data_IF_036772021890
#
_entry.id   IF_036772021890
#
_cell.length_a   1.000
_cell.length_b   1.000
_cell.length_c   1.000
_cell.angle_alpha   90.00
_cell.angle_beta   90.00
_cell.angle_gamma   90.00
#
_symmetry.space_group_name_H-M   'P 1'
#
loop_
_entity.id
_entity.type
_entity.pdbx_description
1 polymer ?
#
# COMPACT_ATOMS: atom_id res chain seq x y z
N UNK A 1 16.05 25.93 -39.86
CA UNK A 1 15.73 24.45 -39.33
C UNK A 1 14.98 24.57 -38.18
N UNK A 2 13.73 24.49 -38.27
CA UNK A 2 13.22 24.66 -37.31
C UNK A 2 13.59 23.26 -36.02
N UNK A 3 14.14 23.55 -35.05
CA UNK A 3 14.15 22.49 -33.88
C UNK A 3 13.24 21.57 -33.68
N UNK A 4 12.94 20.56 -34.14
CA UNK A 4 11.12 19.65 -33.93
C UNK A 4 11.75 19.74 -32.47
N UNK A 5 10.47 19.95 -31.70
CA UNK A 5 10.07 19.88 -30.13
C UNK A 5 10.80 18.65 -29.89
N UNK A 6 11.95 17.85 -29.47
CA UNK A 6 12.08 16.72 -29.01
C UNK A 6 10.72 16.07 -28.15
N UNK A 7 10.32 15.22 -28.80
CA UNK A 7 8.70 14.63 -28.42
C UNK A 7 9.28 13.90 -26.89
N UNK A 8 8.56 14.23 -26.17
CA UNK A 8 8.67 14.42 -24.37
C UNK A 8 8.17 13.28 -24.14
N UNK A 9 8.87 11.81 -24.19
CA UNK A 9 8.01 10.42 -24.31
C UNK A 9 7.95 10.45 -22.62
N UNK A 10 7.15 11.32 -21.69
CA UNK A 10 6.96 11.30 -20.14
C UNK A 10 6.08 10.09 -20.20
N UNK A 11 5.76 10.05 -18.60
CA UNK A 11 4.85 8.66 -18.29
C UNK A 11 3.73 8.71 -18.94
N UNK A 12 2.98 7.73 -18.57
CA UNK A 12 1.47 7.35 -19.06
C UNK A 12 0.51 8.71 -17.80
N UNK A 13 1.08 9.82 -17.33
CA UNK A 13 0.20 10.48 -16.39
C UNK A 13 0.18 12.03 -16.89
N UNK A 14 -0.81 12.35 -16.71
CA UNK A 14 -0.36 13.98 -16.81
C UNK A 14 -0.29 14.38 -15.37
N UNK A 15 0.82 15.65 -15.11
CA UNK A 15 1.08 16.20 -14.24
C UNK A 15 0.43 17.67 -14.09
N UNK A 16 0.44 18.10 -13.06
CA UNK A 16 -0.30 19.62 -12.67
C UNK A 16 0.96 20.29 -13.45
N UNK A 17 0.39 21.26 -14.07
CA UNK A 17 1.15 22.53 -14.00
C UNK A 17 0.56 23.96 -13.23
N UNK A 18 0.10 23.80 -12.43
CA UNK A 18 -0.15 24.85 -11.49
C UNK A 18 0.45 26.00 -11.15
N UNK A 19 1.93 24.92 -10.92
CA UNK A 19 3.27 26.00 -10.81
C UNK A 19 3.88 26.11 -12.12
N UNK A 20 4.55 27.30 -12.86
CA UNK A 20 5.08 27.45 -14.06
C UNK A 20 6.95 27.82 -13.54
N UNK A 21 7.23 27.43 -13.89
CA UNK A 21 8.74 27.66 -14.32
C UNK A 21 8.90 29.31 -14.47
N UNK A 22 9.26 29.92 -13.44
CA UNK A 22 9.17 31.47 -13.39
C UNK A 22 11.18 31.44 -13.83
N UNK A 23 12.16 30.96 -13.33
CA UNK A 23 13.74 30.93 -13.94
C UNK A 23 14.26 29.78 -13.77
N UNK A 24 15.39 29.53 -14.26
CA UNK A 24 16.09 28.13 -14.11
C UNK A 24 17.94 28.85 -14.24
N UNK A 25 18.63 28.83 -13.11
CA UNK A 25 19.63 28.91 -12.96
C UNK A 25 20.75 28.36 -13.33
N UNK A 26 22.16 27.90 -13.88
CA UNK A 26 22.86 27.09 -13.17
C UNK A 26 23.85 27.13 -11.85
N UNK A 27 23.80 26.25 -11.49
CA UNK A 27 24.47 26.43 -9.95
C UNK A 27 25.71 25.22 -10.53
N UNK A 28 26.37 24.76 -9.33
CA UNK A 28 27.30 23.98 -9.00
C UNK A 28 26.85 22.15 -8.68
N UNK A 29 26.95 21.71 -10.52
CA UNK A 29 26.52 20.68 -10.25
C UNK A 29 25.29 20.48 -10.88
N UNK A 30 24.41 21.49 -10.84
CA UNK A 30 22.90 21.58 -10.68
C UNK A 30 22.11 22.36 -11.38
N UNK A 31 20.69 22.25 -11.87
CA UNK A 31 20.02 23.77 -12.16
C UNK A 31 18.78 24.15 -11.09
N UNK A 32 18.71 25.33 -10.29
CA UNK A 32 17.86 25.82 -9.58
C UNK A 32 17.09 26.25 -10.56
N UNK A 33 15.60 25.32 -10.34
CA UNK A 33 14.52 26.16 -10.69
C UNK A 33 13.90 26.98 -9.78
N UNK A 34 13.23 28.30 -9.94
CA UNK A 34 12.56 29.25 -8.99
C UNK A 34 11.26 29.16 -9.84
N UNK A 35 9.73 28.81 -8.84
CA UNK A 35 8.78 28.55 -9.55
C UNK A 35 7.84 29.82 -9.00
N UNK A 36 6.93 30.02 -10.03
CA UNK A 36 5.76 31.01 -9.69
C UNK A 36 5.56 31.21 -8.80
N UNK A 37 5.14 30.53 -7.90
CA UNK A 37 5.04 30.40 -6.17
C UNK A 37 6.01 30.89 -5.55
N UNK A 38 7.45 30.91 -5.79
CA UNK A 38 8.34 31.37 -5.30
C UNK A 38 9.36 31.00 -4.91
N UNK A 39 8.62 29.45 -4.88
CA UNK A 39 9.46 27.86 -4.42
C UNK A 39 10.55 27.92 -4.73
N UNK A 40 11.58 27.08 -4.57
CA UNK A 40 12.87 26.77 -5.16
C UNK A 40 13.41 25.15 -5.41
N UNK A 41 13.53 24.79 -5.93
CA UNK A 41 13.55 23.23 -6.34
C UNK A 41 15.15 22.60 -6.94
N UNK A 42 16.01 22.55 -6.36
CA UNK A 42 17.44 22.41 -7.18
C UNK A 42 17.49 20.59 -7.97
N UNK A 43 17.70 20.68 -8.62
CA UNK A 43 17.87 19.53 -10.28
C UNK A 43 19.43 19.09 -10.39
N UNK A 44 19.53 18.08 -9.84
CA UNK A 44 20.97 17.68 -9.99
C UNK A 44 21.40 17.36 -11.76
N UNK A 45 22.65 17.59 -12.05
CA UNK A 45 22.92 17.20 -13.59
C UNK A 45 22.45 15.59 -13.89
N UNK A 46 23.29 14.62 -13.05
CA UNK A 46 23.11 13.33 -13.14
C UNK A 46 21.93 12.90 -13.12
N UNK A 47 20.72 13.68 -12.36
CA UNK A 47 19.70 13.21 -12.24
C UNK A 47 18.96 13.29 -13.16
N UNK A 48 18.80 14.87 -13.63
CA UNK A 48 18.34 15.35 -14.95
C UNK A 48 18.50 14.64 -15.95
N UNK A 49 19.98 13.97 -16.66
CA UNK A 49 20.48 13.78 -17.29
C UNK A 49 19.59 12.23 -17.57
N UNK A 50 19.92 11.56 -16.40
CA UNK A 50 19.73 10.16 -16.16
C UNK A 50 18.29 10.01 -16.48
N UNK A 51 16.95 10.98 -16.31
CA UNK A 51 15.45 11.25 -16.39
C UNK A 51 15.04 12.28 -17.60
N UNK A 52 15.91 11.98 -18.89
CA UNK A 52 16.18 12.69 -19.50
C UNK A 52 14.64 11.27 -20.74
N UNK A 53 13.68 12.30 -21.11
CA UNK A 53 12.30 11.68 -21.35
C UNK A 53 12.37 11.73 -23.20
N UNK A 54 13.69 11.72 -23.52
CA UNK A 54 13.73 12.03 -25.22
C UNK A 54 13.44 10.67 -25.62
N UNK A 55 13.46 10.52 -26.97
CA UNK A 55 13.55 9.01 -27.49
C UNK A 55 15.04 8.50 -27.98
N UNK A 56 16.02 9.78 -27.36
CA UNK A 56 17.28 8.53 -27.51
C UNK A 56 17.43 8.27 -25.96
N UNK A 57 16.98 8.54 -25.05
CA UNK A 57 17.35 8.28 -23.62
C UNK A 57 16.15 7.28 -23.06
N UNK A 58 14.91 6.90 -23.90
CA UNK A 58 13.55 6.30 -23.54
C UNK A 58 12.75 5.96 -24.64
N UNK A 59 12.80 4.27 -24.98
CA UNK A 59 12.25 3.91 -25.69
C UNK A 59 10.99 3.96 -26.02
N UNK A 60 10.37 4.96 -27.15
CA UNK A 60 8.97 5.36 -27.61
C UNK A 60 7.68 4.83 -27.62
N UNK A 61 7.84 3.34 -27.67
CA UNK A 61 6.66 2.16 -27.46
C UNK A 61 6.51 1.76 -26.02
N UNK A 62 7.41 1.74 -25.45
CA UNK A 62 7.95 0.88 -24.04
C UNK A 62 7.76 2.03 -22.85
N UNK A 63 8.12 2.78 -23.61
CA UNK A 63 8.68 4.03 -22.15
C UNK A 63 9.65 3.77 -20.91
N UNK A 64 10.49 2.74 -21.55
CA UNK A 64 11.51 1.82 -20.93
C UNK A 64 12.83 2.89 -21.21
N UNK A 65 13.46 3.13 -20.06
CA UNK A 65 14.59 4.25 -19.65
C UNK A 65 15.91 3.02 -21.08
N UNK A 66 16.52 3.32 -22.08
CA UNK A 66 17.24 2.73 -22.91
C UNK A 66 18.65 3.09 -22.46
N UNK A 67 18.81 4.80 -21.70
CA UNK A 67 19.78 5.85 -21.30
C UNK A 67 20.79 5.20 -20.25
N UNK A 68 21.82 4.43 -19.61
CA UNK A 68 22.63 3.88 -18.57
C UNK A 68 23.04 5.24 -18.04
N UNK A 69 23.47 6.17 -17.31
CA UNK A 69 24.05 7.34 -16.54
C UNK A 69 25.45 7.15 -16.73
N UNK A 70 25.82 6.13 -16.82
CA UNK A 70 27.32 5.71 -16.87
C UNK A 70 27.70 6.31 -18.36
N UNK A 71 26.87 5.99 -19.15
CA UNK A 71 26.85 6.85 -20.50
C UNK A 71 27.16 8.12 -20.94
N UNK A 72 26.69 9.14 -19.68
CA UNK A 72 27.29 10.32 -19.32
C UNK A 72 29.07 10.51 -19.36
N UNK A 73 29.25 11.65 -19.76
CA UNK A 73 30.34 12.12 -19.40
C UNK A 73 30.71 11.98 -17.75
N UNK A 74 31.32 11.87 -17.56
CA UNK A 74 31.83 11.62 -15.88
C UNK A 74 32.46 13.06 -15.33
N UNK A 75 32.32 13.83 -15.96
CA UNK A 75 32.41 15.84 -16.13
C UNK A 75 31.25 16.41 -16.74
N UNK A 76 30.00 15.66 -16.32
CA UNK A 76 28.93 15.93 -17.19
C UNK A 76 28.33 17.40 -16.27
N UNK A 77 28.17 18.37 -17.40
CA UNK A 77 28.17 20.10 -17.11
C UNK A 77 26.69 20.43 -18.23
N UNK A 78 25.94 21.43 -17.58
CA UNK A 78 24.89 22.48 -18.13
C UNK A 78 25.90 23.34 -19.05
N UNK A 79 25.58 23.39 -20.20
CA UNK A 79 26.38 24.72 -21.09
C UNK A 79 25.16 25.53 -20.99
N UNK A 80 24.08 25.51 -20.95
CA UNK A 80 22.83 26.22 -20.97
C UNK A 80 21.54 26.25 -20.67
N UNK A 81 21.01 26.72 -20.35
CA UNK A 81 19.22 26.44 -19.63
C UNK A 81 18.63 27.75 -19.53
N UNK A 82 17.66 27.44 -20.55
CA UNK A 82 15.98 28.24 -20.57
C UNK A 82 15.08 27.19 -20.24
N UNK A 83 13.94 28.25 -20.70
CA UNK A 83 12.89 28.26 -19.93
C UNK A 83 11.92 28.47 -21.61
N UNK A 84 11.45 27.38 -22.11
CA UNK A 84 10.96 27.21 -23.91
C UNK A 84 9.33 28.16 -24.02
N UNK A 85 8.92 28.63 -24.86
CA UNK A 85 7.53 29.02 -24.71
C UNK A 85 6.20 28.32 -23.99
N UNK A 86 6.65 27.15 -24.49
CA UNK A 86 5.85 26.25 -23.89
C UNK A 86 5.70 25.84 -22.28
N UNK A 87 6.90 26.62 -21.21
CA UNK A 87 7.17 26.39 -20.06
C UNK A 87 7.94 25.19 -19.84
N UNK A 88 8.78 24.53 -20.54
CA UNK A 88 9.00 23.42 -19.98
C UNK A 88 10.97 23.78 -19.60
N UNK A 89 11.37 23.30 -19.19
CA UNK A 89 13.20 23.72 -19.11
C UNK A 89 13.67 22.18 -19.56
N UNK A 90 14.56 23.47 -20.70
CA UNK A 90 15.51 22.78 -21.59
C UNK A 90 17.07 22.96 -20.96
N UNK A 91 17.91 22.18 -21.02
CA UNK A 91 19.13 21.98 -21.24
C UNK A 91 19.89 21.51 -21.94
N UNK A 92 21.05 22.18 -22.29
CA UNK A 92 22.04 21.82 -23.03
C UNK A 92 23.35 21.28 -22.45
N UNK A 93 23.45 19.41 -23.14
CA UNK A 93 24.77 19.23 -21.80
C UNK A 93 26.49 18.93 -22.43
N UNK A 94 27.20 19.32 -21.95
CA UNK A 94 28.33 19.11 -22.57
C UNK A 94 29.06 18.27 -23.14
N UNK A 95 27.80 16.77 -23.22
CA UNK A 95 28.46 15.75 -24.18
C UNK A 95 27.44 16.16 -25.80
N UNK A 96 26.66 17.14 -25.84
CA UNK A 96 26.44 17.69 -27.44
C UNK A 96 24.71 17.25 -26.86
N UNK A 97 24.17 16.24 -26.20
CA UNK A 97 22.70 15.79 -25.40
C UNK A 97 21.99 17.10 -25.55
N UNK A 98 20.98 17.10 -25.49
CA UNK A 98 19.48 17.62 -25.05
C UNK A 98 18.77 17.57 -24.85
N UNK A 99 18.03 17.86 -23.90
CA UNK A 99 17.26 16.93 -23.06
C UNK A 99 15.85 18.55 -22.25
N UNK A 100 14.81 17.98 -22.16
CA UNK A 100 13.52 18.69 -21.94
C UNK A 100 13.06 18.00 -20.82
N UNK A 101 12.00 19.07 -19.83
CA UNK A 101 11.16 18.61 -18.91
C UNK A 101 9.99 19.02 -18.52
N UNK A 102 8.57 19.01 -18.45
CA UNK A 102 7.26 19.97 -18.26
C UNK A 102 7.66 20.13 -17.16
N UNK A 103 6.91 21.56 -16.63
CA UNK A 103 6.79 22.38 -15.11
C UNK A 103 6.31 21.04 -14.33
N UNK A 104 5.16 20.46 -14.86
CA UNK A 104 4.66 19.98 -13.65
C UNK A 104 4.79 18.44 -13.61
N UNK A 105 5.92 17.77 -14.47
CA UNK A 105 6.95 16.63 -14.28
C UNK A 105 7.93 16.95 -13.56
N UNK A 106 8.59 17.99 -13.56
CA UNK A 106 9.47 18.74 -12.44
C UNK A 106 9.12 18.71 -11.29
N UNK A 107 7.92 19.84 -10.96
CA UNK A 107 7.38 19.45 -10.06
C UNK A 107 6.91 18.61 -9.12
N UNK A 108 6.39 18.02 -9.91
CA UNK A 108 6.23 16.58 -9.03
C UNK A 108 7.13 15.47 -8.38
N UNK A 109 8.27 16.14 -9.45
CA UNK A 109 9.77 14.65 -8.50
C UNK A 109 10.23 15.72 -7.81
N UNK A 110 10.40 16.69 -7.94
CA UNK A 110 11.25 17.45 -6.90
C UNK A 110 11.69 16.77 -5.71
N UNK A 111 12.82 17.21 -5.32
CA UNK A 111 13.52 16.45 -4.32
C UNK A 111 14.23 17.24 -2.93
N UNK A 112 13.92 18.46 -2.92
CA UNK A 112 13.71 19.31 -1.77
C UNK A 112 13.03 18.79 -0.84
N UNK A 113 13.21 19.03 0.25
CA UNK A 113 12.60 18.89 1.47
C UNK A 113 11.06 18.97 1.68
N UNK A 114 10.61 20.36 1.13
CA UNK A 114 9.11 20.74 0.93
C UNK A 114 8.71 19.35 0.05
N UNK A 115 9.16 19.17 -1.09
CA UNK A 115 8.67 18.22 -2.12
C UNK A 115 8.48 17.31 -1.91
N UNK A 116 9.42 16.46 -0.77
CA UNK A 116 9.44 15.27 -0.48
C UNK A 116 8.14 15.25 0.56
N UNK A 117 8.17 16.02 1.25
CA UNK A 117 7.41 16.33 2.41
C UNK A 117 5.65 16.30 1.72
N UNK A 118 5.38 16.95 1.21
CA UNK A 118 4.02 17.41 -0.03
C UNK A 118 4.16 15.72 -0.73
N UNK A 119 4.84 15.50 -1.25
CA UNK A 119 4.61 14.06 -1.32
C UNK A 119 4.02 13.24 -1.04
N UNK A 120 4.80 12.93 0.49
CA UNK A 120 4.75 11.93 1.48
C UNK A 120 3.18 12.22 2.24
N UNK A 121 2.51 13.46 2.31
CA UNK A 121 1.60 14.04 2.82
C UNK A 121 0.63 13.71 1.83
N UNK A 122 0.60 13.85 0.31
CA UNK A 122 -0.58 13.70 -0.63
C UNK A 122 -1.29 12.01 -0.78
N UNK A 123 -0.26 11.37 -0.29
CA UNK A 123 -0.06 9.52 -0.35
C UNK A 123 -0.26 9.04 1.09
N UNK A 124 -0.23 9.93 2.33
CA UNK A 124 -0.33 9.78 3.29
C UNK A 124 -1.58 8.76 3.78
N UNK A 125 -0.76 7.80 4.65
CA UNK A 125 -1.93 6.85 5.04
C UNK A 125 -2.61 7.38 6.31
N UNK A 126 -4.11 7.13 6.22
CA UNK A 126 -4.88 7.76 7.35
C UNK A 126 -5.09 6.81 8.79
N UNK A 127 -3.96 6.76 9.43
CA UNK A 127 -4.10 6.34 10.86
C UNK A 127 -5.25 6.59 11.51
N UNK A 128 -5.74 5.05 12.16
CA UNK A 128 -7.13 5.62 12.39
C UNK A 128 -7.33 4.24 14.03
N UNK A 129 -8.33 4.78 15.37
CA UNK A 129 -8.45 4.07 16.43
C UNK A 129 -10.06 3.89 16.06
N UNK A 130 -10.44 2.99 17.10
CA UNK A 130 -11.80 2.15 17.57
C UNK A 130 -12.85 3.48 17.31
N UNK A 131 -12.48 4.91 17.48
CA UNK A 131 -13.63 5.91 17.79
C UNK A 131 -13.62 6.71 16.59
N UNK A 132 -12.70 6.33 15.19
CA UNK A 132 -12.81 7.28 14.30
C UNK A 132 -13.57 6.70 13.40
N UNK A 133 -14.92 7.53 12.86
CA UNK A 133 -16.07 7.27 12.47
C UNK A 133 -15.64 7.19 10.45
N UNK A 134 -14.11 7.75 10.45
CA UNK A 134 -13.79 7.44 8.80
C UNK A 134 -12.99 6.31 8.83
N UNK A 135 -12.98 5.39 9.75
CA UNK A 135 -12.06 4.19 9.51
C UNK A 135 -12.57 3.37 8.66
N UNK A 136 -13.97 3.25 8.25
CA UNK A 136 -14.44 2.36 7.21
C UNK A 136 -15.22 3.30 5.84
N UNK A 137 -14.47 3.29 5.06
CA UNK A 137 -15.69 3.56 3.58
C UNK A 137 -16.32 2.75 3.07
N UNK A 138 -17.19 2.96 3.24
CA UNK A 138 -18.76 2.12 3.05
C UNK A 138 -18.85 1.88 1.19
N UNK A 139 -19.39 1.35 0.57
CA UNK A 139 -19.32 1.28 -1.04
C UNK A 139 -20.71 0.56 -1.31
N UNK A 140 -21.23 0.90 -2.55
CA UNK A 140 -22.30 -0.22 -3.26
C UNK A 140 -21.37 -1.01 -4.14
N UNK A 141 -21.73 -2.71 -4.05
CA UNK A 141 -21.27 -3.12 -5.28
C UNK A 141 -21.61 -3.17 -6.50
N UNK A 142 -22.79 -2.52 -6.68
CA UNK A 142 -23.20 -2.06 -8.08
C UNK A 142 -22.23 -0.76 -8.63
N UNK A 143 -22.13 -0.04 -8.04
CA UNK A 143 -21.30 0.78 -8.16
C UNK A 143 -19.64 1.06 -8.29
N UNK A 144 -19.22 -0.09 -7.60
CA UNK A 144 -17.65 -0.65 -7.66
C UNK A 144 -17.40 -1.54 -8.95
N UNK A 145 -18.66 -2.55 -9.37
CA UNK A 145 -18.54 -2.90 -10.71
C UNK A 145 -18.90 -2.64 -11.93
N UNK A 146 -19.67 -1.00 -11.88
CA UNK A 146 -20.20 -0.56 -12.73
C UNK A 146 -19.59 0.86 -13.36
N UNK A 147 -19.12 1.67 -12.22
CA UNK A 147 -18.72 2.58 -12.82
C UNK A 147 -17.63 2.90 -11.87
N UNK A 148 -16.34 2.97 -13.14
CA UNK A 148 -14.94 3.39 -12.86
C UNK A 148 -14.89 4.52 -11.53
N UNK A 149 -15.17 5.73 -11.75
CA UNK A 149 -15.05 6.35 -10.54
C UNK A 149 -15.37 6.09 -8.97
N UNK A 150 -16.51 5.34 -9.25
CA UNK A 150 -16.49 4.61 -7.91
C UNK A 150 -15.60 3.47 -7.36
N UNK A 151 -15.34 2.97 -8.73
CA UNK A 151 -14.12 1.69 -8.24
C UNK A 151 -12.53 2.63 -7.97
N UNK A 152 -12.31 4.23 -8.58
CA UNK A 152 -11.24 4.94 -7.97
C UNK A 152 -11.50 5.13 -6.01
N UNK A 153 -12.46 5.28 -6.61
CA UNK A 153 -12.51 5.95 -4.64
C UNK A 153 -12.71 5.04 -3.75
N UNK A 154 -13.37 3.66 -3.94
CA UNK A 154 -12.75 2.59 -3.65
C UNK A 154 -11.62 2.25 -3.10
N UNK A 155 -10.72 1.98 -4.26
CA UNK A 155 -9.38 1.76 -4.32
C UNK A 155 -8.51 2.77 -3.56
N UNK A 156 -9.28 4.11 -3.31
CA UNK A 156 -8.44 5.01 -2.97
C UNK A 156 -8.64 4.93 -1.34
N UNK A 157 -10.03 4.96 -0.73
CA UNK A 157 -10.25 4.37 0.48
C UNK A 157 -9.30 3.45 0.56
N UNK A 158 -9.59 2.28 0.18
CA UNK A 158 -8.81 0.87 0.81
C UNK A 158 -7.41 1.38 0.84
N UNK A 159 -6.62 1.77 -0.04
CA UNK A 159 -5.60 2.41 0.21
C UNK A 159 -4.81 3.41 1.18
N UNK A 160 -6.00 4.04 1.16
CA UNK A 160 -5.45 4.99 2.83
C UNK A 160 -5.97 4.70 3.57
N UNK A 161 -7.06 3.99 3.99
CA UNK A 161 -7.38 3.94 5.58
C UNK A 161 -6.86 2.02 6.03
N UNK A 162 -6.99 1.44 5.14
CA UNK A 162 -6.36 -0.15 4.59
C UNK A 162 -7.81 -0.76 5.28
N UNK A 163 -8.87 -0.72 5.48
CA UNK A 163 -10.36 -1.21 6.07
C UNK A 163 -11.62 -0.37 5.12
N UNK A 164 -12.04 -1.51 4.02
CA UNK A 164 -13.83 -0.71 3.50
C UNK A 164 -14.69 -1.99 3.31
N UNK A 165 -15.81 -1.49 3.53
CA UNK A 165 -16.95 -2.29 3.32
C UNK A 165 -17.43 -2.22 1.81
N UNK A 166 -17.85 -3.47 1.30
CA UNK A 166 -18.89 -3.07 -0.22
C UNK A 166 -19.74 -4.12 0.77
N UNK A 167 -20.93 -3.37 0.28
CA UNK A 167 -22.78 -3.81 0.42
C UNK A 167 -23.21 -4.07 -0.70
N UNK A 168 -24.12 -5.03 -0.02
CA UNK A 168 -24.76 -5.48 -1.37
C UNK A 168 -24.62 -6.66 -2.92
N UNK A 169 -23.44 -6.96 -2.81
CA UNK A 169 -22.88 -7.85 -3.26
C UNK A 169 -23.70 -9.15 -3.27
N UNK A 170 -24.32 -9.68 -4.25
CA UNK A 170 -25.15 -11.17 -4.46
C UNK A 170 -24.47 -12.49 -3.21
N UNK A 171 -25.27 -12.85 -2.33
CA UNK A 171 -24.66 -13.65 -1.42
C UNK A 171 -24.89 -14.93 -1.91
N UNK A 172 -24.01 -15.42 -2.88
CA UNK A 172 -23.62 -16.41 -3.85
C UNK A 172 -22.70 -16.59 -3.70
N UNK A 173 -21.95 -18.31 -3.86
CA UNK A 173 -20.44 -18.64 -4.28
C UNK A 173 -19.95 -18.28 -5.17
N UNK A 174 -18.52 -17.48 -4.90
CA UNK A 174 -17.51 -17.13 -5.93
C UNK A 174 -18.36 -15.63 -6.63
N UNK A 175 -18.72 -14.80 -5.78
CA UNK A 175 -18.76 -13.57 -6.13
C UNK A 175 -17.67 -12.53 -5.48
N UNK A 176 -17.48 -12.89 -4.24
CA UNK A 176 -15.73 -12.61 -3.90
C UNK A 176 -14.74 -12.07 -5.16
N UNK A 177 -14.34 -13.28 -5.99
CA UNK A 177 -13.70 -13.44 -7.47
C UNK A 177 -14.39 -12.27 -8.28
N UNK A 178 -15.32 -12.44 -8.80
CA UNK A 178 -15.67 -11.01 -9.27
C UNK A 178 -15.04 -9.63 -8.76
N UNK A 179 -15.48 -9.21 -7.70
CA UNK A 179 -15.33 -7.90 -7.25
C UNK A 179 -13.35 -7.80 -6.63
N UNK A 180 -12.67 -9.43 -6.73
CA UNK A 180 -11.51 -8.99 -6.66
C UNK A 180 -10.74 -8.80 -7.26
N UNK A 181 -11.46 -9.11 -8.97
CA UNK A 181 -11.02 -9.01 -10.42
C UNK A 181 -10.84 -7.58 -10.33
N UNK A 182 -11.80 -6.70 -10.28
CA UNK A 182 -11.71 -5.07 -10.18
C UNK A 182 -10.47 -4.52 -10.07
N UNK A 183 -9.96 -5.26 -8.87
CA UNK A 183 -8.60 -4.77 -8.25
C UNK A 183 -7.15 -5.29 -9.44
N UNK A 184 -7.23 -6.52 -9.38
CA UNK A 184 -6.42 -6.99 -10.40
C UNK A 184 -6.55 -8.88 -10.18
N UNK A 185 -5.30 -9.47 -10.02
CA UNK A 185 -4.86 -10.90 -10.39
C UNK A 185 -5.01 -11.63 -8.61
N UNK A 186 -5.63 -12.56 -8.22
CA UNK A 186 -6.25 -13.15 -7.55
C UNK A 186 -4.96 -13.88 -6.99
N UNK A 187 -4.19 -14.02 -5.41
CA UNK A 187 -2.84 -14.84 -5.36
C UNK A 187 -3.84 -16.25 -5.03
N UNK A 188 -3.27 -17.32 -5.50
CA UNK A 188 -3.71 -18.70 -5.13
C UNK A 188 -2.72 -18.87 -3.64
N UNK A 189 -2.95 -19.76 -3.04
CA UNK A 189 -2.68 -20.20 -2.19
C UNK A 189 -2.76 -21.52 -2.06
N UNK A 190 -2.46 -22.40 -0.82
CA UNK A 190 -2.16 -23.64 -0.48
C UNK A 190 -4.17 -23.81 -0.03
N UNK A 191 -4.85 -23.01 0.60
CA UNK A 191 -5.86 -22.83 0.87
C UNK A 191 -6.78 -22.44 -0.89
N UNK A 192 -6.33 -22.57 -1.79
CA UNK A 192 -7.01 -21.91 -3.33
C UNK A 192 -6.94 -20.90 -3.44
N UNK A 193 -7.24 -20.83 -4.38
CA UNK A 193 -7.69 -19.19 -5.45
C UNK A 193 -8.94 -18.49 -4.51
N UNK A 194 -9.79 -19.09 -4.13
CA UNK A 194 -10.85 -18.94 -2.93
C UNK A 194 -10.75 -19.93 -1.83
N UNK A 195 -11.65 -19.60 -0.93
CA UNK A 195 -11.43 -20.35 0.43
C UNK A 195 -12.75 -20.09 1.30
N UNK A 196 -13.43 -21.13 1.72
CA UNK A 196 -14.65 -21.38 2.83
C UNK A 196 -14.22 -20.69 4.23
N UNK A 197 -14.73 -20.38 4.89
CA UNK A 197 -15.10 -19.64 6.80
C UNK A 197 -15.92 -20.13 7.11
N UNK A 198 -16.03 -21.44 7.30
CA UNK A 198 -17.69 -22.34 7.91
C UNK A 198 -17.15 -22.83 8.91
N UNK A 199 -17.54 -23.02 9.69
CA UNK A 199 -17.38 -24.08 11.04
C UNK A 199 -17.66 -25.88 10.44
N UNK A 200 -16.33 -26.30 10.63
CA UNK A 200 -15.96 -27.83 10.28
C UNK A 200 -16.43 -28.86 11.55
N UNK A 201 -16.32 -30.12 11.27
CA UNK A 201 -16.30 -31.10 12.32
C UNK A 201 -14.65 -31.43 12.52
N UNK A 202 -14.28 -31.00 11.45
CA UNK A 202 -12.57 -31.51 11.56
C UNK A 202 -11.82 -30.21 11.06
N UNK A 203 -11.54 -29.30 11.79
CA UNK A 203 -10.76 -28.36 11.48
C UNK A 203 -9.19 -28.21 11.11
N UNK A 204 -8.86 -27.67 9.93
CA UNK A 204 -7.54 -27.88 9.85
C UNK A 204 -6.61 -26.29 10.26
N UNK A 205 -7.92 -25.34 10.60
CA UNK A 205 -7.32 -24.17 11.03
C UNK A 205 -8.30 -23.69 12.17
N UNK A 206 -7.93 -22.70 12.97
CA UNK A 206 -8.31 -21.92 13.93
C UNK A 206 -9.90 -21.03 13.30
N UNK A 207 -9.18 -20.55 12.37
CA UNK A 207 -10.75 -19.72 11.15
C UNK A 207 -11.82 -20.92 11.20
N UNK A 208 -11.69 -21.91 11.31
CA UNK A 208 -13.00 -23.40 11.15
C UNK A 208 -13.37 -23.67 12.19
N UNK A 209 -13.26 -22.97 13.34
CA UNK A 209 -13.62 -23.10 14.86
C UNK A 209 -14.66 -21.88 15.07
N UNK A 210 -15.97 -22.70 16.16
CA UNK A 210 -16.39 -21.64 17.16
C UNK A 210 -15.44 -20.48 17.96
N UNK A 211 -14.62 -20.55 18.19
CA UNK A 211 -14.00 -19.66 19.17
C UNK A 211 -13.60 -18.34 18.49
N UNK A 212 -13.55 -17.79 19.71
CA UNK A 212 -12.86 -15.88 19.59
C UNK A 212 -11.53 -16.06 19.26
N UNK A 213 -11.57 -15.63 17.57
CA UNK A 213 -10.06 -15.49 16.57
C UNK A 213 -9.40 -14.38 17.15
N UNK A 214 -8.30 -14.19 18.02
CA UNK A 214 -7.65 -13.23 18.35
C UNK A 214 -7.19 -12.49 17.08
N UNK A 215 -7.05 -11.02 17.24
CA UNK A 215 -6.25 -10.03 16.35
C UNK A 215 -5.16 -10.61 15.85
N UNK A 216 -5.52 -10.77 14.71
CA UNK A 216 -4.11 -11.29 13.50
C UNK A 216 -4.07 -10.59 12.43
N UNK A 217 -2.95 -11.00 11.84
CA UNK A 217 -2.51 -10.86 9.82
C UNK A 217 -2.65 -12.23 9.19
N UNK A 218 -3.11 -12.65 8.25
CA UNK A 218 -3.31 -13.35 7.54
C UNK A 218 -1.99 -14.22 7.22
N UNK A 219 -1.63 -14.96 6.69
CA UNK A 219 -0.54 -15.97 6.25
C UNK A 219 1.07 -15.37 6.33
N UNK A 220 1.39 -14.70 8.18
CA UNK A 220 2.78 -14.06 7.95
C UNK A 220 3.80 -15.20 7.77
N UNK A 221 3.32 -16.37 7.00
CA UNK A 221 4.68 -17.32 7.47
C UNK A 221 4.69 -17.21 5.64
N UNK A 222 4.38 -16.66 4.55
CA UNK A 222 5.00 -16.16 3.53
C UNK A 222 5.83 -14.93 3.40
N UNK A 223 6.50 -15.35 2.85
CA UNK A 223 8.16 -14.22 2.44
C UNK A 223 6.90 -13.06 1.66
N UNK A 224 6.12 -12.93 0.98
CA UNK A 224 4.90 -11.85 1.00
C UNK A 224 3.78 -12.04 1.59
N UNK A 225 3.99 -11.83 3.03
CA UNK A 225 2.36 -11.84 2.85
C UNK A 225 1.67 -11.20 2.36
N UNK A 226 0.56 -12.10 1.79
CA UNK A 226 -0.75 -11.86 1.25
C UNK A 226 -1.71 -9.89 1.59
N UNK A 227 -1.48 -9.06 0.21
CA UNK A 227 -1.63 -7.67 0.69
C UNK A 227 -3.39 -7.29 0.94
N UNK A 228 -3.68 -7.44 0.25
CA UNK A 228 -5.78 -7.29 0.56
C UNK A 228 -6.10 -8.77 1.09
N UNK A 229 -6.95 -8.66 1.54
CA UNK A 229 -7.84 -10.02 1.84
C UNK A 229 -9.45 -9.50 1.88
N UNK A 230 -10.24 -10.24 1.42
CA UNK A 230 -11.58 -10.03 1.01
C UNK A 230 -12.35 -11.33 1.75
N UNK A 231 -12.95 -10.95 2.66
CA UNK A 231 -14.41 -11.46 3.10
C UNK A 231 -15.91 -11.49 2.65
N UNK A 232 -16.31 -11.85 1.98
CA UNK A 232 -17.75 -11.94 1.54
C UNK A 232 -18.98 -12.83 2.45
N UNK A 233 -19.40 -12.09 2.87
CA UNK A 233 -20.49 -12.73 3.88
C UNK A 233 -21.78 -13.75 2.88
N UNK A 234 -21.99 -14.77 2.98
CA UNK A 234 -22.72 -15.84 2.75
C UNK A 234 -23.97 -15.83 3.37
N UNK A 235 -23.62 -15.89 4.42
CA UNK A 235 -24.77 -16.24 5.42
C UNK A 235 -24.20 -15.91 6.86
N UNK A 236 -24.74 -15.14 7.92
CA UNK A 236 -24.65 -14.84 9.17
C UNK A 236 -25.57 -14.95 10.30
N UNK A 237 -26.38 -15.92 10.45
CA UNK A 237 -27.62 -16.52 11.25
C UNK A 237 -27.55 -16.77 12.49
N UNK A 238 -25.68 -16.96 12.84
CA UNK A 238 -25.50 -17.27 13.87
C UNK A 238 -25.49 -15.91 15.18
N UNK A 239 -25.50 -16.46 16.50
CA UNK A 239 -25.39 -15.69 17.40
C UNK A 239 -24.31 -15.63 17.69
N UNK A 240 -23.69 -14.01 17.55
CA UNK A 240 -22.27 -13.59 17.66
C UNK A 240 -21.34 -13.56 16.67
N UNK A 241 -20.28 -13.96 16.50
CA UNK A 241 -19.49 -13.82 15.33
C UNK A 241 -19.18 -12.25 14.43
N UNK A 242 -19.22 -11.22 15.38
CA UNK A 242 -19.04 -9.83 15.00
C UNK A 242 -17.58 -9.44 14.46
N UNK A 243 -17.19 -8.97 13.66
CA UNK A 243 -15.97 -8.38 12.73
C UNK A 243 -15.34 -7.66 13.98
N UNK A 244 -13.95 -7.88 14.27
CA UNK A 244 -13.34 -6.53 14.60
C UNK A 244 -12.20 -6.49 14.10
N UNK A 245 -11.76 -5.41 13.91
CA UNK A 245 -10.82 -4.67 13.02
C UNK A 245 -9.81 -3.65 14.23
N UNK A 246 -8.37 -3.72 13.94
CA UNK A 246 -7.80 -2.84 14.29
C UNK A 246 -6.22 -2.30 13.64
N UNK A 247 -5.97 -1.19 13.15
CA UNK A 247 -5.10 -0.50 12.61
C UNK A 247 -3.46 -0.61 13.41
N UNK A 248 -3.36 -1.84 12.91
CA UNK A 248 -1.71 -2.23 13.00
C UNK A 248 -0.66 -1.45 13.31
N UNK A 249 -1.01 0.03 12.12
CA UNK A 249 0.08 0.99 12.36
C UNK A 249 -0.30 1.67 13.49
N UNK A 250 -1.59 1.93 13.70
CA UNK A 250 -2.06 2.91 15.16
C UNK A 250 -1.48 2.34 16.47
N UNK A 251 -1.06 0.75 16.30
CA UNK A 251 -0.58 -0.10 17.43
C UNK A 251 0.94 0.08 17.37
N UNK A 252 1.73 -0.12 16.30
CA UNK A 252 2.88 0.32 16.28
C UNK A 252 3.11 1.77 16.68
N UNK A 253 2.57 3.18 16.58
CA UNK A 253 2.80 4.37 16.56
C UNK A 253 2.96 4.44 17.90
N UNK A 254 1.49 3.88 19.01
CA UNK A 254 1.25 3.58 20.10
C UNK A 254 2.74 3.30 20.67
N UNK A 255 3.08 1.89 20.66
CA UNK A 255 4.09 0.99 21.31
C UNK A 255 5.11 2.16 20.81
N UNK A 256 6.04 2.63 19.78
CA UNK A 256 6.75 3.51 19.43
C UNK A 256 7.11 4.70 20.44
N UNK A 257 5.59 5.23 20.56
CA UNK A 257 5.23 6.95 21.81
C UNK A 257 5.64 5.78 23.05
N UNK A 258 5.09 5.19 23.48
CA UNK A 258 4.87 5.01 25.04
C UNK A 258 6.24 4.32 24.99
N UNK A 259 6.33 2.86 24.43
CA UNK A 259 7.59 2.21 24.59
C UNK A 259 7.94 1.93 23.64
N UNK A 260 9.49 3.20 23.54
CA UNK A 260 10.22 2.33 22.15
C UNK A 260 11.24 1.34 22.15
N UNK A 261 11.50 1.32 23.46
CA UNK A 261 12.56 0.31 23.42
C UNK A 261 11.54 -1.21 22.64
N UNK A 262 10.28 -1.39 23.26
CA UNK A 262 9.67 -2.33 22.71
C UNK A 262 9.36 -2.58 21.55
N UNK A 263 9.21 -0.93 20.96
CA UNK A 263 8.92 -0.91 19.57
C UNK A 263 10.51 -1.36 18.50
N UNK A 264 11.36 -1.14 19.37
CA UNK A 264 12.65 -1.43 18.38
C UNK A 264 12.96 -3.00 18.28
N UNK A 265 12.69 -3.37 19.76
CA UNK A 265 12.95 -5.26 19.38
C UNK A 265 11.82 -5.56 18.48
N UNK A 266 10.71 -5.26 18.39
CA UNK A 266 9.62 -5.72 17.74
C UNK A 266 9.76 -5.38 15.93
N UNK A 267 10.79 -4.39 16.06
CA UNK A 267 10.95 -4.08 14.71
C UNK A 267 12.28 -4.62 13.66
N UNK A 268 13.05 -5.08 14.68
CA UNK A 268 14.30 -5.57 14.53
C UNK A 268 14.36 -6.90 14.67
N UNK A 269 14.06 -7.31 15.88
CA UNK A 269 14.02 -9.09 15.94
C UNK A 269 13.08 -10.08 15.28
N UNK A 270 13.60 -10.88 13.78
CA UNK A 270 12.68 -11.59 13.73
C UNK A 270 12.08 -12.17 14.28
N UNK A 271 10.75 -12.99 14.06
CA UNK A 271 9.99 -14.11 15.13
C UNK A 271 9.85 -15.11 13.38
N UNK A 272 9.83 -16.30 14.17
CA UNK A 272 10.15 -17.60 12.81
C UNK A 272 8.18 -17.55 13.37
N UNK A 273 7.15 -17.98 11.70
CA UNK A 273 5.84 -18.23 11.38
C UNK A 273 5.79 -19.19 10.70
N UNK A 274 5.38 -20.61 10.94
CA UNK A 274 5.20 -21.82 9.93
C UNK A 274 3.52 -21.87 9.73
N UNK A 275 3.80 -22.30 8.72
CA UNK A 275 2.02 -22.83 8.46
C UNK A 275 2.42 -24.49 8.05
N UNK A 276 2.04 -25.84 8.51
CA UNK A 276 2.66 -27.15 8.32
C UNK A 276 1.08 -28.09 8.02
N UNK A 277 1.33 -29.02 6.85
CA UNK A 277 0.56 -29.49 7.07
C UNK A 277 1.04 -31.08 6.64
N UNK A 278 0.32 -31.45 5.79
CA UNK A 278 0.75 -33.33 5.44
C UNK A 278 1.48 -32.99 4.11
N UNK A 279 1.23 -32.05 3.24
CA UNK A 279 1.62 -31.48 2.23
C UNK A 279 1.98 -30.45 2.26
N UNK A 280 2.69 -29.16 2.74
CA UNK A 280 3.09 -28.19 2.53
C UNK A 280 3.43 -27.85 3.76
N UNK A 281 4.78 -27.09 4.05
CA UNK A 281 5.11 -25.95 4.98
C UNK A 281 5.90 -24.93 4.71
N UNK A 282 5.31 -24.11 5.23
CA UNK A 282 5.36 -22.76 4.75
C UNK A 282 6.14 -22.26 6.05
N UNK A 283 7.05 -21.15 5.80
CA UNK A 283 8.36 -20.43 6.74
C UNK A 283 8.36 -19.05 6.07
N UNK A 284 8.31 -18.73 7.34
CA UNK A 284 8.96 -17.30 6.98
C UNK A 284 9.40 -16.04 8.64
N UNK A 285 10.62 -15.59 8.34
CA UNK A 285 11.43 -15.15 9.72
C UNK A 285 11.29 -13.85 9.25
N UNK A 286 10.39 -12.80 10.04
CA UNK A 286 10.40 -11.50 9.74
C UNK A 286 9.76 -11.16 11.03
N UNK A 287 10.23 -9.49 11.37
CA UNK A 287 9.97 -8.98 12.78
C UNK A 287 8.31 -8.61 13.15
N UNK A 288 7.87 -8.42 14.18
CA UNK A 288 6.28 -8.18 14.07
C UNK A 288 5.91 -7.13 13.29
N UNK A 289 6.62 -6.01 13.22
CA UNK A 289 6.48 -4.55 12.87
C UNK A 289 7.74 -4.69 11.39
N UNK A 290 7.57 -4.60 10.27
CA UNK A 290 8.12 -4.27 9.11
C UNK A 290 7.98 -2.97 8.70
N UNK A 291 9.37 -2.48 8.22
CA UNK A 291 9.85 -1.06 7.97
C UNK A 291 10.43 -0.94 6.68
N UNK A 292 10.28 0.13 6.37
CA UNK A 292 11.26 0.33 4.71
C UNK A 292 12.67 0.82 5.41
N UNK A 293 13.01 1.06 3.86
CA UNK A 293 14.70 1.74 4.21
C UNK A 293 14.77 3.34 4.53
N UNK A 294 13.39 3.97 4.97
CA UNK A 294 13.72 4.90 5.44
C UNK A 294 13.30 5.11 6.62
N UNK A 295 12.57 3.64 7.38
CA UNK A 295 12.12 3.72 8.79
C UNK A 295 10.72 3.87 9.14
N UNK A 296 10.07 4.05 7.95
CA UNK A 296 8.34 4.07 8.07
C UNK A 296 7.62 2.34 8.26
N UNK A 297 6.79 2.32 9.13
CA UNK A 297 5.97 1.08 9.37
C UNK A 297 5.86 0.52 7.86
N UNK A 298 5.48 -0.29 7.61
CA UNK A 298 4.80 -0.90 5.96
C UNK A 298 4.62 -2.45 6.34
N UNK A 299 4.30 -2.82 7.24
CA UNK A 299 4.03 -4.49 7.63
C UNK A 299 4.10 -4.23 8.89
N UNK A 300 2.87 -5.28 9.64
CA UNK A 300 2.72 -6.01 10.84
C UNK A 300 1.90 -7.05 10.64
N UNK A 301 3.01 -8.42 11.72
CA UNK A 301 2.53 -9.84 11.25
C UNK A 301 2.73 -10.25 12.29
N UNK A 302 1.34 -10.60 12.57
CA UNK A 302 0.85 -11.39 13.72
C UNK A 302 -0.28 -12.06 13.79
N UNK A 303 0.36 -14.04 13.85
CA UNK A 303 -0.88 -14.81 14.24
C UNK A 303 -0.26 -15.57 15.11
N UNK A 304 -0.27 -15.50 16.35
CA UNK A 304 0.10 -16.43 17.51
C UNK A 304 -0.23 -17.98 17.43
N UNK A 305 -1.02 -18.33 16.58
CA UNK A 305 -1.45 -19.87 16.43
C UNK A 305 -0.37 -20.54 15.14
N UNK A 306 0.17 -19.32 14.39
CA UNK A 306 1.21 -19.49 13.28
C UNK A 306 2.92 -19.24 13.82
N UNK A 307 2.97 -18.98 15.41
CA UNK A 307 4.23 -18.82 15.68
C UNK A 307 4.93 -20.42 15.59
N UNK A 308 6.72 -20.11 14.99
CA UNK A 308 7.67 -20.64 15.53
C UNK A 308 7.86 -20.47 16.96
N UNK A 309 8.99 -21.23 17.11
CA UNK A 309 10.45 -20.71 17.95
C UNK A 309 10.66 -19.48 18.20
N UNK A 310 11.49 -18.59 18.90
CA UNK A 310 11.84 -17.36 18.81
C UNK A 310 13.21 -17.86 18.83
N UNK A 311 14.15 -17.54 17.62
CA UNK A 311 15.68 -17.51 17.42
C UNK A 311 15.88 -16.04 17.48
N UNK A 312 16.43 -15.99 18.90
CA UNK A 312 17.21 -14.46 19.34
C UNK A 312 18.25 -14.71 19.95
N UNK A 313 19.18 -13.76 20.58
CA UNK A 313 20.31 -13.97 21.44
C UNK A 313 19.93 -14.12 22.78
N UNK A 314 20.12 -14.53 23.62
CA UNK A 314 19.84 -15.37 24.60
C UNK A 314 19.72 -13.86 25.88
N UNK A 315 20.27 -13.05 25.60
CA UNK A 315 20.27 -12.07 26.30
C UNK A 315 18.99 -10.97 26.26
N UNK A 316 18.30 -11.46 24.75
CA UNK A 316 17.55 -10.24 23.92
C UNK A 316 15.88 -10.81 24.88
N UNK A 317 16.02 -12.38 24.80
CA UNK A 317 14.72 -12.68 24.66
C UNK A 317 13.73 -13.41 25.88
N UNK A 318 14.07 -12.25 26.55
CA UNK A 318 13.24 -11.62 28.01
C UNK A 318 12.59 -10.33 27.63
N UNK A 319 13.38 -9.52 26.87
CA UNK A 319 12.97 -8.36 26.41
C UNK A 319 11.87 -8.45 25.06
N UNK A 320 12.13 -9.05 24.09
CA UNK A 320 11.26 -9.13 23.02
C UNK A 320 10.19 -9.47 23.60
N UNK A 321 10.13 -10.99 24.45
CA UNK A 321 8.87 -11.31 24.71
C UNK A 321 8.07 -10.68 25.63
N UNK A 322 8.39 -9.90 26.27
CA UNK A 322 8.08 -8.02 27.22
C UNK A 322 7.58 -7.77 25.97
N UNK A 323 8.32 -6.62 24.57
CA UNK A 323 7.45 -5.83 24.05
C UNK A 323 6.56 -6.86 23.62
N UNK A 324 6.25 -8.32 22.97
CA UNK A 324 5.69 -8.90 22.21
C UNK A 324 4.28 -9.02 23.35
N UNK A 325 4.43 -9.10 24.18
CA UNK A 325 3.33 -9.18 25.45
C UNK A 325 2.65 -7.81 25.12
N UNK A 326 3.43 -6.84 24.99
CA UNK A 326 2.86 -5.57 25.29
C UNK A 326 1.92 -5.48 24.04
N UNK A 327 2.93 -5.28 22.80
CA UNK A 327 1.50 -5.71 21.22
C UNK A 327 0.65 -6.13 21.28
N UNK A 328 0.36 -7.16 21.85
CA UNK A 328 -0.56 -8.08 22.22
C UNK A 328 -1.77 -7.18 23.10
N UNK A 329 -1.31 -6.81 24.32
CA UNK A 329 -2.15 -6.02 25.00
C UNK A 329 -2.59 -4.95 24.55
N UNK A 330 -2.06 -3.93 23.93
CA UNK A 330 -2.52 -2.76 23.07
C UNK A 330 -3.38 -3.24 22.13
N UNK A 331 -3.46 -4.73 21.43
CA UNK A 331 -4.15 -4.86 19.99
C UNK A 331 -5.65 -5.34 21.03
N UNK A 332 -5.68 -5.50 22.59
CA UNK A 332 -7.34 -5.72 23.15
C UNK A 332 -7.62 -4.76 23.88
N UNK A 333 -6.87 -3.33 23.71
CA UNK A 333 -7.66 -1.91 24.52
C UNK A 333 -8.93 -1.80 23.69
N UNK A 334 -9.76 -1.51 24.02
CA UNK A 334 -11.23 -1.03 22.88
C UNK A 334 -10.77 0.31 22.30
N UNK A 335 -10.03 1.09 22.75
CA UNK A 335 -9.54 2.13 22.07
C UNK A 335 -9.44 2.24 20.92
N UNK A 336 -8.79 0.91 20.35
CA UNK A 336 -8.09 0.51 18.90
C UNK A 336 -9.22 -0.22 17.73
N UNK A 337 -10.40 -0.88 18.51
CA UNK A 337 -11.38 -1.50 17.94
C UNK A 337 -12.62 -0.94 17.24
N UNK A 338 -12.41 -1.06 16.35
CA UNK A 338 -13.47 -0.92 15.21
C UNK A 338 -14.21 -2.37 14.94
N UNK A 339 -15.73 -2.63 15.35
CA UNK A 339 -16.57 -4.06 15.90
C UNK A 339 -17.35 -3.74 14.91
N UNK A 340 -17.78 -4.85 13.94
CA UNK A 340 -18.93 -4.51 13.18
C UNK A 340 -19.57 -5.99 11.93
N UNK A 341 -20.81 -6.21 12.80
CA UNK A 341 -21.53 -7.37 12.09
C UNK A 341 -21.71 -7.33 10.70
N UNK A 342 -21.60 -8.43 9.78
CA UNK A 342 -21.67 -8.64 8.55
C UNK A 342 -23.20 -9.08 8.35
N UNK A 343 -24.23 -8.47 7.60
CA UNK A 343 -24.90 -9.26 6.43
C UNK A 343 -24.81 -9.83 5.81
N UNK A 344 -25.93 -10.50 5.26
CA UNK A 344 -25.68 -11.44 4.12
C UNK A 344 -25.48 -10.30 2.96
N UNK A 345 -24.07 -10.62 1.96
CA UNK A 345 -23.77 -9.82 0.82
C UNK A 345 -23.38 -8.38 1.36
N UNK A 346 -23.23 -8.22 2.44
CA UNK A 346 -21.76 -7.30 2.95
C UNK A 346 -20.34 -8.38 2.78
N UNK A 347 -19.70 -7.22 2.35
CA UNK A 347 -18.44 -7.75 2.03
C UNK A 347 -16.85 -6.53 2.55
N UNK A 348 -16.03 -7.42 3.29
CA UNK A 348 -15.00 -6.47 3.51
C UNK A 348 -13.84 -6.90 2.70
N UNK A 349 -13.27 -5.59 2.40
CA UNK A 349 -11.62 -5.51 1.36
C UNK A 349 -10.94 -5.12 2.71
N UNK A 350 -9.49 -5.43 2.90
CA UNK A 350 -8.48 -4.88 3.61
C UNK A 350 -7.23 -5.55 3.44
N UNK A 351 -6.50 -4.31 3.75
CA UNK A 351 -4.71 -4.49 3.82
C UNK A 351 -4.62 -5.00 4.97
N UNK A 352 -4.03 -6.48 4.50
CA UNK A 352 -3.96 -7.50 5.49
C UNK A 352 -2.32 -7.29 6.22
N UNK A 353 -1.70 -6.40 5.45
CA UNK A 353 -0.57 -6.39 6.28
C UNK A 353 -0.38 -5.01 6.58
N UNK A 354 -1.28 -4.72 7.36
CA UNK A 354 -1.95 -3.39 8.33
C UNK A 354 -2.45 -3.79 9.18
N UNK A 355 -3.79 -4.11 8.45
CA UNK A 355 -5.20 -4.11 9.37
C UNK A 355 -5.30 -5.18 9.83
N UNK A 356 -5.02 -5.47 11.64
CA UNK A 356 -4.93 -6.62 12.35
C UNK A 356 -7.01 -6.83 12.30
N UNK A 357 -7.36 -8.21 12.07
CA UNK A 357 -8.71 -8.58 11.95
C UNK A 357 -9.19 -9.74 12.64
N UNK A 358 -9.84 -9.97 13.28
CA UNK A 358 -10.73 -10.82 14.73
C UNK A 358 -11.77 -11.38 14.74
N UNK A 359 -12.35 -12.02 15.17
CA UNK A 359 -13.96 -12.48 15.11
C UNK A 359 -14.26 -12.53 16.40
N UNK A 360 -15.53 -11.98 17.34
CA UNK A 360 -16.26 -12.75 18.53
C UNK A 360 -16.30 -14.20 18.51
N UNK A 361 -16.46 -14.90 19.51
CA UNK A 361 -17.05 -16.32 19.48
C UNK A 361 -18.35 -16.27 19.28
N UNK A 362 -19.07 -17.14 18.50
CA UNK A 362 -20.29 -17.63 18.14
C UNK A 362 -21.14 -18.90 18.42
N UNK A 363 -21.96 -19.03 18.37
CA UNK A 363 -23.09 -20.20 18.53
C UNK A 363 -23.37 -21.03 17.23
N UNK A 364 -23.05 -22.23 16.70
CA UNK A 364 -22.93 -22.37 15.58
C UNK A 364 -24.31 -23.37 15.48
N UNK A 365 -25.08 -23.41 16.59
CA UNK A 365 -26.06 -24.13 17.00
C UNK A 365 -27.39 -23.45 16.33
N UNK A 366 -26.91 -21.91 16.43
CA UNK A 366 -27.85 -20.72 16.06
C UNK A 366 -28.25 -20.65 15.35
N UNK A 367 -27.29 -20.57 14.08
CA UNK A 367 -27.71 -20.69 12.45
C UNK A 367 -26.23 -20.95 11.49
N UNK A 368 -26.71 -20.77 10.51
CA UNK A 368 -25.82 -20.67 9.63
C UNK A 368 -24.71 -19.74 9.85
N UNK A 369 -23.35 -19.77 9.47
CA UNK A 369 -22.22 -18.77 9.26
C UNK A 369 -21.29 -19.01 8.21
N UNK A 370 -21.29 -18.54 7.12
CA UNK A 370 -20.66 -18.70 5.78
C UNK A 370 -20.07 -17.52 5.05
N UNK A 371 -18.64 -17.04 5.18
CA UNK A 371 -17.78 -16.17 4.57
C UNK A 371 -16.97 -16.59 3.11
N UNK A 372 -17.16 -16.67 2.15
CA UNK A 372 -15.83 -16.70 1.39
C UNK A 372 -14.86 -15.57 1.24
N UNK A 373 -13.59 -16.31 1.13
CA UNK A 373 -12.28 -15.10 0.99
C UNK A 373 -11.42 -15.35 -0.18
N UNK A 374 -10.70 -14.20 -0.28
CA UNK A 374 -9.76 -14.41 -1.15
C UNK A 374 -8.54 -13.28 -0.87
N UNK A 375 -7.33 -13.66 -1.99
CA UNK A 375 -6.34 -12.70 -1.37
C UNK A 375 -5.96 -11.99 -2.99
N UNK A 376 -5.69 -10.47 -2.87
CA UNK A 376 -4.95 -10.31 -3.99
C UNK A 376 -3.53 -9.31 -3.41
N UNK A 377 -2.72 -8.84 -4.28
CA UNK A 377 -1.24 -8.48 -3.90
C UNK A 377 -1.53 -6.42 -3.87
N UNK A 378 -1.00 -6.02 -2.81
CA UNK A 378 -0.92 -4.83 -2.43
C UNK A 378 -0.38 -3.79 -3.86
N UNK A 379 0.04 -4.47 -4.51
CA UNK A 379 0.58 -3.84 -5.85
C UNK A 379 -0.33 -3.59 -6.94
N UNK A 380 -1.08 -5.01 -7.40
CA UNK A 380 -2.30 -4.69 -8.04
C UNK A 380 -3.32 -3.69 -7.99
N UNK A 381 -3.91 -3.89 -6.45
CA UNK A 381 -4.71 -2.50 -5.76
C UNK A 381 -3.93 -1.19 -6.33
N UNK A 382 -2.91 -0.90 -6.17
CA UNK A 382 -1.94 0.63 -6.18
C UNK A 382 -1.69 0.67 -7.99
N UNK A 383 -2.05 -0.13 -8.70
CA UNK A 383 -1.27 -0.07 -9.99
C UNK A 383 -2.42 0.22 -10.46
N UNK A 384 -3.96 -0.60 -10.16
CA UNK A 384 -5.23 -0.33 -11.00
C UNK A 384 -5.81 1.06 -10.37
N UNK A 385 -5.26 1.39 -9.12
CA UNK A 385 -5.84 2.42 -8.88
C UNK A 385 -4.91 3.77 -9.28
N UNK A 386 -4.03 3.69 -9.89
CA UNK A 386 -3.14 4.79 -10.40
C UNK A 386 -3.34 4.66 -12.12
N UNK A 387 -4.17 3.70 -12.36
CA UNK A 387 -4.44 3.69 -14.52
C UNK A 387 -5.75 4.48 -13.94
N UNK A 388 -6.56 3.95 -12.96
CA UNK A 388 -7.84 4.94 -13.32
C UNK A 388 -7.58 6.23 -12.75
N UNK A 389 -6.37 6.65 -11.76
CA UNK A 389 -6.72 8.37 -11.62
C UNK A 389 -6.07 8.86 -12.72
N UNK A 390 -5.42 8.03 -14.01
CA UNK A 390 -5.15 8.83 -15.28
C UNK A 390 -6.65 9.20 -15.95
N UNK A 391 -7.02 8.75 -16.16
CA UNK A 391 -8.34 8.64 -16.95
C UNK A 391 -9.40 9.88 -16.27
N UNK A 392 -9.31 9.90 -15.04
CA UNK A 392 -10.64 10.40 -14.28
C UNK A 392 -9.94 11.73 -13.69
N UNK A 393 -10.30 13.22 -14.22
CA UNK A 393 -9.97 14.24 -13.58
C UNK A 393 -9.43 14.39 -12.26
N UNK A 394 -8.92 15.28 -11.56
CA UNK A 394 -8.52 15.50 -10.33
C UNK A 394 -9.51 15.89 -9.08
N UNK A 395 -10.39 16.22 -9.50
CA UNK A 395 -11.63 17.13 -9.05
C UNK A 395 -12.84 16.06 -8.56
N UNK A 396 -12.48 14.55 -8.90
CA UNK A 396 -13.81 13.62 -8.96
C UNK A 396 -12.95 12.83 -7.38
N UNK A 397 -11.78 12.66 -7.23
CA UNK A 397 -11.18 11.89 -6.37
C UNK A 397 -10.82 12.02 -4.79
N UNK A 398 -11.48 13.33 -4.52
CA UNK A 398 -11.67 13.63 -3.12
C UNK A 398 -12.17 12.82 -1.97
#
# INVERSE_FOLDING_TARGET
>A
MQAAAQDRIEDWRTFSADAAIAAATIGDGKVDVEWSDARRSPFHFDWLRDNCACSACVHAITREQVFEIVDARADLSALTVHVETDGALHVEWNDGHRSAWSPGWLRAHAYDDASRAERVAAHGRHIWTGDDATAIGVFAWRDVMEDDHALLAWLGALQRTGLTLVEGVPAERGRVDEVARRVGLIRESNFGVLFDVESKPRPDSNAYTSLNLPPHTDLPTRELQPGVQFLHCLANDATGGDSIFLDGFALADALRREHPDDFEQLASTPFEFWNKSANSDYRCSAPVIGRDARGNVTEVRVANFLRGPLDAPAGSVAAVYRAYRRFLALAREPRFRVQRRLRAGDMWAFDNRRVLHARTEFDPSTGRRHLQGCYVDRDELLSRWRVLSRAVPADAAR
#
